data_IF_514754078952
#
_entry.id   IF_514754078952
#
_cell.length_a   1.000
_cell.length_b   1.000
_cell.length_c   1.000
_cell.angle_alpha   90.00
_cell.angle_beta   90.00
_cell.angle_gamma   90.00
#
_symmetry.space_group_name_H-M   'P 1'
#
loop_
_entity.id
_entity.type
_entity.pdbx_description
1 polymer ?
#
# COMPACT_ATOMS: atom_id res chain seq x y z
N UNK A 1 6.10 28.44 5.80
CA UNK A 1 5.38 28.30 6.19
C UNK A 1 3.95 27.83 5.77
N UNK A 2 3.22 27.07 6.74
CA UNK A 2 2.25 26.03 6.50
C UNK A 2 0.73 26.83 7.27
N UNK A 3 -0.33 26.92 6.84
CA UNK A 3 -1.57 27.29 7.62
C UNK A 3 -1.91 26.32 8.48
N UNK A 4 -2.28 25.73 9.62
CA UNK A 4 -2.81 24.81 10.55
C UNK A 4 -4.22 25.04 11.15
N UNK A 5 -4.60 24.06 11.41
CA UNK A 5 -5.76 24.49 12.55
C UNK A 5 -5.83 23.94 13.88
N UNK A 6 -5.63 24.44 14.89
CA UNK A 6 -5.34 24.07 16.05
C UNK A 6 -7.06 23.51 16.60
N UNK A 7 -7.21 22.10 16.93
CA UNK A 7 -8.83 22.07 17.49
C UNK A 7 -8.49 21.13 18.41
N UNK A 8 -9.65 21.00 19.64
CA UNK A 8 -9.51 20.16 20.53
C UNK A 8 -10.90 19.26 20.66
N UNK A 9 -10.61 18.52 20.81
CA UNK A 9 -11.81 16.68 20.99
C UNK A 9 -12.07 16.48 22.72
N UNK A 10 -12.72 15.19 22.74
CA UNK A 10 -13.06 15.26 23.66
C UNK A 10 -11.88 14.14 24.68
N UNK A 11 -11.81 14.00 25.79
CA UNK A 11 -10.69 13.51 26.48
C UNK A 11 -9.32 13.81 26.61
N UNK A 12 -9.31 15.49 26.23
CA UNK A 12 -7.73 16.17 26.28
C UNK A 12 -7.34 15.81 24.85
N UNK A 13 -7.26 15.59 24.00
CA UNK A 13 -6.98 15.40 22.73
C UNK A 13 -7.20 16.49 21.77
N UNK A 14 -5.92 16.73 21.46
CA UNK A 14 -5.58 17.89 20.53
C UNK A 14 -5.47 17.61 19.23
N UNK A 15 -5.79 18.22 18.09
CA UNK A 15 -4.99 17.96 16.31
C UNK A 15 -4.64 19.19 16.35
N UNK A 16 -3.36 19.40 15.17
CA UNK A 16 -3.06 20.68 14.42
C UNK A 16 -3.11 19.84 13.40
N UNK A 17 -3.85 20.27 12.30
CA UNK A 17 -4.01 19.97 11.27
C UNK A 17 -4.38 21.04 9.87
N UNK A 18 -3.03 20.67 9.30
CA UNK A 18 -3.27 21.22 7.85
C UNK A 18 -3.83 21.18 7.23
N UNK A 19 -4.85 22.08 5.93
CA UNK A 19 -6.31 21.88 5.40
C UNK A 19 -6.05 20.39 4.53
N UNK A 20 -6.74 20.14 4.50
CA UNK A 20 -7.16 18.58 3.63
C UNK A 20 -6.01 17.77 4.13
N UNK A 21 -5.43 17.79 4.90
CA UNK A 21 -4.33 16.59 5.40
C UNK A 21 -5.21 15.31 5.90
N UNK A 22 -5.10 14.03 5.57
CA UNK A 22 -5.89 13.14 6.53
C UNK A 22 -5.56 13.10 8.05
N UNK A 23 -6.23 12.77 8.89
CA UNK A 23 -5.88 12.68 10.73
C UNK A 23 -5.84 10.94 11.26
N UNK A 24 -5.90 10.04 12.14
CA UNK A 24 -5.59 9.01 12.60
C UNK A 24 -7.35 9.15 13.22
N UNK A 25 -7.97 10.39 13.43
CA UNK A 25 -9.21 10.47 13.89
C UNK A 25 -10.31 10.71 12.40
N UNK A 26 -10.10 10.11 11.91
CA UNK A 26 -10.29 9.88 10.15
C UNK A 26 -11.11 7.95 10.20
N UNK A 27 -11.89 8.29 9.55
CA UNK A 27 -12.21 7.01 8.69
C UNK A 27 -11.05 5.99 8.00
N UNK A 28 -10.43 4.61 8.56
CA UNK A 28 -9.56 3.89 8.48
C UNK A 28 -8.57 4.56 7.58
N UNK A 29 -7.16 4.71 7.72
CA UNK A 29 -6.00 5.35 6.95
C UNK A 29 -6.35 4.67 5.30
N UNK A 30 -6.53 5.48 4.31
CA UNK A 30 -5.79 5.05 2.92
C UNK A 30 -4.24 4.70 2.44
N UNK A 31 -4.37 3.60 1.58
CA UNK A 31 -3.20 3.52 1.03
C UNK A 31 -1.99 4.43 1.17
N UNK A 32 -2.75 5.96 0.58
CA UNK A 32 -1.67 7.08 0.31
C UNK A 32 -1.55 8.26 1.71
N UNK A 33 -1.93 7.18 3.22
CA UNK A 33 -1.69 7.85 4.66
C UNK A 33 -0.03 7.15 5.23
N UNK A 34 0.84 8.56 5.23
CA UNK A 34 2.23 7.44 5.77
C UNK A 34 1.51 8.31 7.53
N UNK A 35 2.02 7.35 8.44
CA UNK A 35 2.15 8.01 9.70
C UNK A 35 3.31 7.30 10.56
N UNK A 36 3.32 8.08 11.68
CA UNK A 36 4.48 7.69 12.48
C UNK A 36 3.72 7.88 13.78
N UNK A 37 4.32 7.24 14.94
CA UNK A 37 3.65 7.25 16.19
C UNK A 37 5.39 8.06 16.90
N UNK A 38 4.88 9.17 17.67
CA UNK A 38 6.09 9.78 18.28
C UNK A 38 5.09 9.84 20.04
N UNK A 39 6.38 10.49 20.69
CA UNK A 39 6.20 10.34 22.47
C UNK A 39 4.78 11.61 21.92
N UNK A 40 3.50 11.01 22.75
CA UNK A 40 2.93 11.87 23.00
C UNK A 40 2.15 12.06 21.77
N UNK A 41 2.03 12.02 20.48
CA UNK A 41 1.40 11.88 19.33
C UNK A 41 1.71 10.69 18.36
N UNK A 42 0.24 11.29 17.13
CA UNK A 42 0.58 10.35 15.79
C UNK A 42 0.40 11.26 14.92
N UNK A 43 2.09 11.69 13.99
CA UNK A 43 2.29 12.46 13.06
C UNK A 43 1.49 11.58 11.79
N UNK A 44 0.61 12.89 10.64
CA UNK A 44 -0.16 12.03 9.75
C UNK A 44 0.60 12.53 8.40
N UNK A 45 0.52 11.68 7.32
CA UNK A 45 0.99 12.92 5.75
C UNK A 45 0.44 12.05 5.35
N UNK A 46 -0.08 12.94 3.97
CA UNK A 46 -0.66 12.58 2.25
C UNK A 46 0.54 12.18 1.76
N UNK A 47 0.56 10.80 1.23
CA UNK A 47 2.05 10.56 0.20
C UNK A 47 2.32 11.55 -1.14
N UNK A 48 0.94 11.63 -1.65
CA UNK A 48 0.79 12.16 -2.79
C UNK A 48 0.70 13.56 -2.72
N UNK A 49 0.70 14.09 -1.30
CA UNK A 49 0.66 15.74 -1.16
C UNK A 49 1.77 15.96 -1.00
N UNK A 50 2.11 17.49 -1.77
CA UNK A 50 3.38 17.97 -1.69
C UNK A 50 3.60 18.72 -0.18
N UNK A 51 2.35 18.96 0.72
CA UNK A 51 2.86 19.41 2.03
C UNK A 51 3.78 18.74 2.91
N UNK A 52 4.40 19.65 3.71
CA UNK A 52 5.64 18.66 4.38
C UNK A 52 5.76 18.99 6.12
N UNK A 53 4.49 19.73 6.37
CA UNK A 53 4.17 19.70 7.84
C UNK A 53 3.06 18.23 7.99
N UNK A 54 3.30 17.92 8.60
CA UNK A 54 2.44 16.60 9.31
C UNK A 54 1.13 17.54 10.19
N UNK A 55 0.12 16.28 9.87
CA UNK A 55 -0.90 16.56 10.68
C UNK A 55 -0.52 15.56 11.91
N UNK A 56 -1.08 16.32 13.37
CA UNK A 56 -0.47 15.96 14.51
C UNK A 56 -2.24 15.80 15.37
N UNK A 57 -2.34 14.51 15.82
CA UNK A 57 -3.36 13.74 17.17
C UNK A 57 -2.49 14.05 18.29
N UNK A 58 -2.54 15.08 19.08
CA UNK A 58 -1.82 14.56 20.28
C UNK A 58 -2.83 14.26 21.31
N UNK A 59 -2.35 13.25 21.80
CA UNK A 59 -2.82 12.75 23.26
C UNK A 59 -2.33 12.72 24.72
N UNK A 60 -1.25 13.34 24.44
CA UNK A 60 -0.56 13.77 25.99
C UNK A 60 0.34 15.19 25.31
N UNK A 61 -0.11 16.38 25.69
CA UNK A 61 0.41 17.59 25.30
C UNK A 61 2.05 17.61 26.14
N UNK A 62 1.90 17.37 27.46
CA UNK A 62 3.05 17.39 28.58
C UNK A 62 4.30 16.70 27.99
N UNK A 63 4.15 15.40 27.16
CA UNK A 63 5.14 14.86 26.49
C UNK A 63 5.44 15.21 24.83
N UNK A 64 4.55 15.95 24.38
CA UNK A 64 4.04 16.63 22.98
C UNK A 64 5.18 17.60 22.85
N UNK A 65 5.05 18.42 24.05
CA UNK A 65 6.21 19.78 24.27
C UNK A 65 7.58 19.74 24.10
N UNK A 66 8.15 18.10 24.35
CA UNK A 66 9.63 18.02 23.62
C UNK A 66 9.95 18.35 22.41
N UNK A 67 9.36 18.01 21.87
CA UNK A 67 9.27 17.67 20.35
C UNK A 67 8.70 18.84 18.92
N UNK A 68 7.35 19.39 19.54
CA UNK A 68 6.77 20.08 19.15
C UNK A 68 6.92 22.00 18.15
N UNK A 69 7.82 22.46 18.96
CA UNK A 69 8.46 23.54 18.29
C UNK A 69 9.41 23.22 17.27
N UNK A 70 9.89 21.97 17.38
CA UNK A 70 10.77 21.55 16.43
C UNK A 70 10.29 21.67 14.89
N UNK A 71 9.25 20.86 15.30
CA UNK A 71 8.22 20.26 13.63
C UNK A 71 7.10 21.64 13.03
N UNK A 72 6.77 22.12 14.33
CA UNK A 72 5.40 23.07 14.32
C UNK A 72 5.72 24.58 14.36
N UNK A 73 7.38 24.96 15.09
CA UNK A 73 7.99 26.03 15.76
C UNK A 73 7.23 26.86 16.88
N UNK A 74 8.14 27.59 17.57
CA UNK A 74 7.99 27.72 18.88
C UNK A 74 6.53 28.16 18.76
N UNK A 75 6.27 29.12 17.85
CA UNK A 75 4.80 29.90 18.51
C UNK A 75 3.83 29.13 18.96
N UNK A 76 3.74 28.04 17.82
CA UNK A 76 2.61 26.83 17.34
C UNK A 76 2.69 26.02 18.79
N UNK A 77 3.51 25.85 19.15
CA UNK A 77 3.92 24.98 20.72
C UNK A 77 3.59 25.76 21.82
N UNK A 78 3.71 27.35 21.95
CA UNK A 78 3.11 28.05 22.73
C UNK A 78 1.50 27.86 22.69
N UNK A 79 0.79 28.27 21.82
CA UNK A 79 -0.38 28.59 21.51
C UNK A 79 -1.14 26.74 22.06
N UNK A 80 -0.30 26.32 21.43
CA UNK A 80 -0.81 25.17 22.21
C UNK A 80 -0.84 24.38 23.74
N UNK A 81 0.09 24.97 24.37
CA UNK A 81 0.57 24.97 25.82
C UNK A 81 -0.55 25.97 26.16
N UNK A 82 -0.92 26.95 25.73
CA UNK A 82 -1.76 28.17 26.00
C UNK A 82 -3.33 27.47 25.87
N UNK A 83 -3.86 26.27 25.18
CA UNK A 83 -4.82 26.24 24.71
C UNK A 83 -5.67 27.23 23.30
N UNK A 84 -4.59 27.79 22.88
CA UNK A 84 -5.43 28.57 22.13
C UNK A 84 -5.35 27.84 20.82
N UNK A 85 -6.69 27.90 20.37
CA UNK A 85 -7.64 27.02 19.26
C UNK A 85 -7.64 27.98 18.13
N UNK A 86 -7.62 27.27 17.05
CA UNK A 86 -7.75 28.25 15.52
C UNK A 86 -7.07 28.20 14.59
N UNK A 87 -6.26 28.89 13.63
CA UNK A 87 -5.84 28.81 12.85
C UNK A 87 -4.16 29.35 13.47
N UNK A 88 -3.21 28.92 13.09
CA UNK A 88 -1.90 29.30 13.11
C UNK A 88 -0.65 28.92 11.74
N UNK A 89 0.39 29.74 11.91
CA UNK A 89 1.00 29.18 11.13
C UNK A 89 2.26 28.28 11.50
N UNK A 90 2.49 27.29 10.71
CA UNK A 90 3.57 26.24 11.03
C UNK A 90 4.78 26.36 10.40
N UNK A 91 5.65 26.49 10.91
CA UNK A 91 7.19 27.08 10.56
C UNK A 91 8.16 26.20 11.64
N UNK A 92 8.46 24.40 11.02
CA UNK A 92 9.74 24.00 11.29
C UNK A 92 10.88 25.12 12.26
N UNK A 93 11.46 24.40 13.40
CA UNK A 93 12.06 25.39 13.68
C UNK A 93 13.48 24.47 13.70
N UNK A 94 13.22 23.24 13.36
CA UNK A 94 14.38 22.07 12.76
C UNK A 94 14.20 21.59 11.88
N UNK A 95 14.38 22.01 10.05
CA UNK A 95 14.19 21.77 8.83
C UNK A 95 15.08 20.51 8.86
N UNK A 96 16.09 19.94 9.24
CA UNK A 96 16.38 18.96 8.93
C UNK A 96 15.72 17.78 9.65
N UNK A 97 15.35 17.75 10.83
CA UNK A 97 14.57 17.30 11.94
C UNK A 97 12.91 16.36 10.99
N UNK A 98 12.68 17.67 10.66
CA UNK A 98 11.46 17.76 9.87
C UNK A 98 11.21 16.89 8.53
N UNK A 99 12.24 17.06 8.24
CA UNK A 99 12.62 16.47 6.58
C UNK A 99 12.90 14.79 7.32
N UNK A 100 14.35 14.10 8.31
CA UNK A 100 14.39 12.90 8.80
C UNK A 100 12.56 12.08 9.00
N UNK A 101 12.17 13.01 9.63
CA UNK A 101 11.07 12.24 10.37
C UNK A 101 10.10 11.91 9.14
N UNK A 102 9.86 13.20 8.28
CA UNK A 102 8.82 12.57 6.62
C UNK A 102 9.35 11.43 5.85
N UNK A 103 10.81 11.60 6.26
CA UNK A 103 11.50 10.46 5.25
C UNK A 103 11.39 9.03 6.19
N UNK A 104 11.32 9.10 7.37
CA UNK A 104 10.92 7.71 8.57
C UNK A 104 9.42 7.64 8.31
N UNK A 105 8.66 8.09 8.25
CA UNK A 105 7.40 7.80 7.81
C UNK A 105 7.12 7.22 6.43
N UNK A 106 7.58 7.70 5.38
CA UNK A 106 7.82 7.35 4.09
C UNK A 106 8.40 6.15 4.10
N UNK A 107 9.48 5.72 4.57
CA UNK A 107 9.99 4.40 4.71
C UNK A 107 9.40 3.28 5.18
N UNK A 108 8.58 3.67 6.45
CA UNK A 108 7.54 2.96 6.80
C UNK A 108 5.76 2.98 5.98
N UNK A 109 5.87 3.65 5.12
CA UNK A 109 4.81 3.50 4.32
C UNK A 109 5.17 2.95 2.86
N UNK A 110 6.15 2.82 2.59
CA UNK A 110 6.90 1.94 1.26
C UNK A 110 6.92 0.57 2.01
N UNK A 111 7.39 0.27 3.09
CA UNK A 111 7.61 -1.51 3.70
C UNK A 111 5.88 -1.85 3.89
N UNK A 112 4.47 -1.17 3.90
CA UNK A 112 3.53 -1.54 3.90
C UNK A 112 2.92 -1.85 2.60
N UNK A 113 3.16 -0.51 1.83
CA UNK A 113 2.05 -0.10 0.55
C UNK A 113 2.52 0.07 -0.46
N UNK A 114 4.42 -0.10 -0.80
CA UNK A 114 4.65 -0.12 -2.16
C UNK A 114 4.00 -0.60 -3.21
N UNK A 115 3.78 -0.43 -4.17
CA UNK A 115 2.98 -0.86 -5.39
C UNK A 115 3.78 -1.55 -6.07
N UNK A 116 4.09 -2.84 -5.98
CA UNK A 116 5.08 -3.23 -6.79
C UNK A 116 4.09 -4.04 -7.41
N UNK A 117 4.96 -4.58 -8.87
CA UNK A 117 3.55 -4.74 -9.93
C UNK A 117 4.89 -5.05 -11.15
N UNK A 118 4.85 -6.41 -11.49
CA UNK A 118 5.70 -6.64 -12.74
C UNK A 118 4.63 -6.53 -13.80
N UNK A 119 3.10 -6.00 -13.86
CA UNK A 119 2.37 -5.83 -14.96
C UNK A 119 2.49 -4.36 -15.49
N UNK A 120 2.59 -3.24 -14.49
CA UNK A 120 3.04 -1.94 -14.99
C UNK A 120 4.36 -1.46 -14.72
N UNK A 121 5.70 -2.67 -14.78
CA UNK A 121 6.83 -2.35 -14.44
C UNK A 121 7.16 -1.58 -13.17
N UNK A 122 6.87 -1.62 -12.07
CA UNK A 122 7.14 -0.81 -10.49
C UNK A 122 8.06 -2.48 -9.88
N UNK A 123 9.00 -2.26 -10.09
CA UNK A 123 10.18 -3.00 -9.21
C UNK A 123 9.63 -3.02 -7.57
N UNK A 124 9.71 -4.32 -7.39
CA UNK A 124 9.86 -4.34 -5.20
C UNK A 124 10.92 -3.78 -4.96
N UNK A 125 10.71 -3.28 -3.93
CA UNK A 125 12.07 -2.91 -2.84
C UNK A 125 12.29 -4.00 -2.23
N UNK A 126 13.61 -3.95 -1.94
CA UNK A 126 14.29 -4.78 -0.87
C UNK A 126 14.04 -4.36 0.13
N UNK A 127 13.49 -5.21 0.74
CA UNK A 127 12.85 -5.16 2.38
C UNK A 127 14.28 -4.97 3.49
N UNK A 128 15.68 -5.50 3.16
CA UNK A 128 16.45 -5.45 4.11
C UNK A 128 16.73 -4.30 3.70
N UNK A 129 16.87 -3.56 2.78
CA UNK A 129 17.18 -2.36 2.35
C UNK A 129 16.37 -1.48 3.43
N UNK A 130 15.45 -1.40 2.98
CA UNK A 130 14.74 -0.54 3.44
C UNK A 130 14.52 -0.71 5.12
N UNK A 131 14.56 -1.82 5.64
CA UNK A 131 14.96 -1.97 6.92
C UNK A 131 16.10 -1.09 7.29
N UNK A 132 17.27 -1.14 7.06
CA UNK A 132 18.58 -0.03 7.12
C UNK A 132 17.74 0.85 6.76
N UNK A 133 17.40 1.75 5.87
CA UNK A 133 17.09 2.69 5.90
C UNK A 133 16.20 3.02 7.26
N UNK A 134 15.05 2.55 7.17
CA UNK A 134 14.30 2.82 8.85
C UNK A 134 15.13 2.54 9.96
N UNK A 135 15.95 1.90 10.29
CA UNK A 135 17.20 2.01 11.53
C UNK A 135 18.04 3.44 11.35
N UNK A 136 18.37 3.61 9.86
CA UNK A 136 19.14 4.98 10.60
C UNK A 136 18.54 6.12 10.55
N UNK A 137 16.90 6.24 10.09
CA UNK A 137 16.35 7.49 10.10
C UNK A 137 16.00 7.34 11.26
N UNK A 138 15.46 6.16 12.36
CA UNK A 138 14.93 6.43 13.48
C UNK A 138 15.94 6.76 14.47
N UNK A 139 17.14 6.42 14.52
CA UNK A 139 18.57 6.87 15.40
C UNK A 139 18.56 8.18 14.87
N UNK A 140 18.30 8.84 13.68
CA UNK A 140 18.18 10.50 13.49
C UNK A 140 17.22 11.30 14.39
N UNK A 141 15.72 10.24 14.69
CA UNK A 141 14.59 10.79 15.20
C UNK A 141 14.87 10.19 16.65
N UNK A 142 15.47 9.34 17.22
CA UNK A 142 15.54 8.84 18.56
C UNK A 142 14.74 10.08 19.63
N UNK A 143 14.81 11.70 19.49
CA UNK A 143 14.25 12.38 20.71
C UNK A 143 12.89 12.45 20.15
N UNK A 144 12.07 12.13 19.23
CA UNK A 144 11.13 11.95 18.89
C UNK A 144 9.91 10.99 18.77
N UNK A 145 10.75 9.96 18.65
CA UNK A 145 9.89 8.27 17.94
C UNK A 145 9.58 7.52 19.23
N UNK A 146 8.61 7.20 19.41
CA UNK A 146 7.28 6.38 20.67
C UNK A 146 7.03 5.32 20.03
N UNK A 147 6.46 4.09 21.08
CA UNK A 147 6.22 2.84 20.64
C UNK A 147 6.83 1.85 19.76
N UNK A 148 5.42 1.86 18.74
CA UNK A 148 5.83 0.94 17.88
C UNK A 148 7.25 1.01 16.77
N UNK A 149 7.16 2.46 16.39
CA UNK A 149 8.11 2.65 15.46
C UNK A 149 10.07 3.49 16.25
N UNK A 150 9.55 3.25 17.36
CA UNK A 150 10.88 3.19 17.95
C UNK A 150 11.23 1.92 18.47
N UNK A 151 10.72 1.12 17.89
CA UNK A 151 11.10 -0.30 17.67
C UNK A 151 12.24 -0.76 16.52
N UNK A 152 13.47 -0.85 16.89
CA UNK A 152 14.67 -1.41 15.87
C UNK A 152 14.27 -2.70 15.36
N UNK A 153 14.11 -3.02 13.58
CA UNK A 153 13.70 -4.05 13.60
C UNK A 153 14.86 -5.14 13.31
N UNK A 154 15.14 -6.45 13.62
CA UNK A 154 16.89 -6.91 13.79
C UNK A 154 16.56 -7.28 12.12
N UNK A 155 17.79 -6.57 11.66
CA UNK A 155 18.31 -6.33 10.40
C UNK A 155 18.88 -8.24 10.25
N UNK A 156 18.42 -8.95 9.29
CA UNK A 156 18.79 -10.66 8.74
C UNK A 156 20.08 -9.87 8.42
N UNK A 157 21.57 -10.97 8.73
CA UNK A 157 22.36 -11.02 7.36
C UNK A 157 21.99 -11.69 6.31
N UNK A 158 22.67 -11.04 5.22
CA UNK A 158 22.26 -11.06 3.97
C UNK A 158 22.72 -12.40 3.37
N UNK A 159 21.52 -13.08 2.66
CA UNK A 159 21.77 -14.30 1.97
C UNK A 159 21.41 -14.18 0.26
N UNK A 160 22.43 -13.44 -0.46
CA UNK A 160 22.49 -13.63 -1.53
C UNK A 160 21.85 -14.29 -2.18
N UNK A 161 21.06 -14.80 -3.04
CA UNK A 161 20.39 -16.02 -3.99
C UNK A 161 20.30 -15.52 -5.27
N UNK A 162 21.71 -15.40 -6.22
CA UNK A 162 21.72 -15.36 -7.22
C UNK A 162 20.43 -16.27 -7.75
N UNK A 163 19.55 -15.95 -9.20
CA UNK A 163 19.15 -16.58 -9.95
C UNK A 163 20.23 -18.10 -10.62
N UNK A 164 20.26 -18.62 -10.81
CA UNK A 164 21.26 -19.83 -11.51
C UNK A 164 20.43 -19.84 -12.99
N UNK A 165 21.70 -20.23 -13.81
CA UNK A 165 21.19 -20.89 -15.08
C UNK A 165 20.50 -21.52 -15.15
N UNK A 166 20.24 -22.72 -14.37
CA UNK A 166 19.10 -23.54 -14.45
C UNK A 166 17.57 -23.44 -14.54
N UNK A 167 17.34 -21.97 -14.44
CA UNK A 167 15.78 -21.41 -14.45
C UNK A 167 15.77 -20.56 -16.26
N UNK A 168 16.41 -21.17 -17.07
CA UNK A 168 15.95 -20.76 -18.13
C UNK A 168 15.70 -22.58 -18.72
N UNK A 169 14.53 -22.44 -18.76
CA UNK A 169 14.02 -23.76 -19.65
C UNK A 169 12.92 -23.06 -20.41
N UNK A 170 13.04 -23.06 -21.65
CA UNK A 170 11.81 -22.88 -22.78
C UNK A 170 10.87 -23.83 -23.04
N UNK A 171 9.70 -23.81 -22.86
CA UNK A 171 8.71 -25.17 -23.69
C UNK A 171 7.68 -24.28 -24.01
N UNK A 172 7.12 -24.48 -25.57
CA UNK A 172 5.86 -24.18 -26.06
C UNK A 172 5.55 -25.53 -25.51
N UNK A 173 3.82 -25.43 -25.47
CA UNK A 173 2.80 -26.37 -24.91
C UNK A 173 1.64 -26.20 -25.03
N UNK A 174 1.04 -25.42 -25.94
CA UNK A 174 -0.70 -25.20 -25.79
C UNK A 174 -1.48 -26.53 -25.32
N UNK A 175 -1.58 -27.03 -24.13
CA UNK A 175 -2.46 -27.78 -23.26
C UNK A 175 -4.14 -27.54 -23.92
N UNK A 176 -4.49 -27.31 -24.67
CA UNK A 176 -5.75 -26.75 -25.16
C UNK A 176 -7.09 -27.86 -23.85
N UNK A 177 -7.40 -26.89 -23.30
CA UNK A 177 -8.32 -27.13 -22.20
C UNK A 177 -9.68 -28.17 -22.58
N UNK A 178 -9.88 -29.45 -22.33
CA UNK A 178 -10.89 -30.16 -22.93
C UNK A 178 -12.29 -29.64 -22.92
N UNK A 179 -13.13 -29.51 -24.02
CA UNK A 179 -14.52 -29.57 -23.57
C UNK A 179 -15.49 -28.40 -23.30
N UNK A 180 -15.31 -27.68 -22.52
CA UNK A 180 -16.36 -26.89 -21.62
C UNK A 180 -16.19 -25.55 -22.64
N UNK A 181 -17.41 -25.23 -22.02
CA UNK A 181 -18.39 -23.78 -23.07
C UNK A 181 -17.47 -22.81 -21.67
N UNK A 182 -17.16 -21.79 -22.53
CA UNK A 182 -16.17 -20.23 -21.63
C UNK A 182 -17.67 -19.46 -21.95
N UNK A 183 -18.37 -19.42 -21.00
CA UNK A 183 -19.61 -18.41 -20.52
C UNK A 183 -19.02 -16.72 -20.37
N UNK A 184 -17.97 -16.60 -19.85
CA UNK A 184 -17.46 -15.27 -19.32
C UNK A 184 -15.72 -15.70 -18.78
N UNK A 185 -15.24 -14.33 -19.34
CA UNK A 185 -14.17 -14.11 -18.75
C UNK A 185 -13.79 -12.34 -18.33
N UNK A 186 -13.16 -12.01 -17.58
CA UNK A 186 -12.32 -10.76 -17.25
C UNK A 186 -11.15 -10.54 -16.32
N UNK A 187 -10.96 -9.03 -16.22
CA UNK A 187 -9.60 -9.09 -15.26
C UNK A 187 -10.34 -7.85 -14.73
N UNK A 188 -9.52 -7.25 -13.12
CA UNK A 188 -9.29 -6.36 -12.71
C UNK A 188 -8.79 -6.12 -11.41
N UNK A 189 -8.41 -5.10 -11.24
CA UNK A 189 -8.00 -4.79 -9.82
C UNK A 189 -8.51 -5.71 -8.04
N UNK A 190 -7.49 -5.03 -7.08
CA UNK A 190 -8.11 -5.66 -5.72
C UNK A 190 -7.84 -4.60 -4.90
N UNK A 191 -8.49 -4.87 -3.26
CA UNK A 191 -8.28 -4.05 -2.26
C UNK A 191 -6.97 -4.31 -1.79
N UNK A 192 -6.15 -3.50 -1.93
CA UNK A 192 -4.78 -3.60 -1.67
C UNK A 192 -4.52 -3.97 0.26
N UNK A 193 -5.33 -3.54 0.27
CA UNK A 193 -5.89 -3.50 2.13
C UNK A 193 -6.37 -4.85 2.73
N UNK A 194 -6.99 -5.93 1.63
CA UNK A 194 -6.91 -6.97 1.99
C UNK A 194 -6.12 -8.28 2.10
N UNK A 195 -4.68 -8.01 1.55
CA UNK A 195 -3.82 -8.97 2.06
C UNK A 195 -2.78 -7.92 2.00
N UNK A 196 -1.65 -9.13 3.54
CA UNK A 196 -0.21 -8.58 3.05
C UNK A 196 0.45 -7.51 1.89
N UNK A 197 1.54 -6.84 2.21
CA UNK A 197 2.19 -6.37 1.19
C UNK A 197 3.53 -7.56 0.79
N UNK A 198 3.41 -7.52 -0.49
CA UNK A 198 4.45 -8.29 -1.18
C UNK A 198 3.62 -9.92 -1.63
N UNK A 199 2.81 -9.88 -1.86
CA UNK A 199 1.63 -11.26 -1.59
C UNK A 199 1.41 -11.16 -3.23
N UNK A 200 0.77 -10.15 -3.68
CA UNK A 200 -0.20 -9.82 -4.94
C UNK A 200 0.32 -8.34 -5.68
N UNK A 201 1.06 -9.07 -6.61
CA UNK A 201 0.71 -7.68 -7.97
C UNK A 201 -0.33 -6.71 -8.10
N UNK A 202 0.35 -5.48 -7.39
CA UNK A 202 -0.43 -4.19 -7.05
C UNK A 202 -1.31 -3.48 -8.41
N UNK A 203 -1.31 -4.18 -9.68
CA UNK A 203 -1.41 -3.42 -10.93
C UNK A 203 -3.57 -3.38 -10.17
N UNK A 204 -4.07 -2.68 -11.22
CA UNK A 204 -5.53 -2.80 -11.72
C UNK A 204 -6.11 -3.85 -12.87
N UNK A 205 -4.86 -4.91 -13.25
CA UNK A 205 -5.35 -5.72 -13.82
C UNK A 205 -4.40 -7.22 -13.36
N UNK A 206 -4.03 -7.50 -11.89
CA UNK A 206 -3.84 -8.38 -10.99
C UNK A 206 -4.36 -9.51 -11.41
N UNK A 207 -5.48 -9.20 -10.70
CA UNK A 207 -6.90 -10.07 -11.38
C UNK A 207 -7.13 -10.60 -12.49
N UNK A 208 -7.19 -11.75 -12.52
CA UNK A 208 -7.95 -12.75 -13.88
C UNK A 208 -8.78 -13.51 -13.47
N UNK A 209 -9.92 -13.97 -14.12
CA UNK A 209 -11.39 -15.00 -14.32
C UNK A 209 -11.96 -15.79 -15.36
N UNK A 210 -11.97 -16.74 -14.79
CA UNK A 210 -12.92 -17.39 -16.23
C UNK A 210 -14.23 -18.13 -15.75
N UNK A 211 -15.37 -18.10 -16.32
CA UNK A 211 -16.02 -18.75 -16.06
C UNK A 211 -16.93 -19.90 -17.19
N UNK A 212 -16.45 -20.95 -16.82
CA UNK A 212 -16.53 -22.63 -17.76
C UNK A 212 -17.68 -23.33 -17.42
N UNK A 213 -18.35 -23.33 -18.47
CA UNK A 213 -19.45 -24.43 -18.16
C UNK A 213 -19.23 -25.90 -18.64
N UNK A 214 -18.85 -27.01 -17.88
CA UNK A 214 -18.55 -28.25 -18.33
C UNK A 214 -19.88 -29.34 -18.27
N UNK A 215 -20.60 -30.26 -18.62
CA UNK A 215 -21.00 -31.11 -18.44
C UNK A 215 -22.29 -30.94 -17.77
N UNK A 216 -22.72 -29.49 -18.03
CA UNK A 216 -23.55 -29.17 -16.82
C UNK A 216 -23.32 -28.07 -15.51
N UNK A 217 -21.87 -28.07 -15.12
CA UNK A 217 -21.48 -27.95 -14.02
C UNK A 217 -20.91 -26.39 -14.68
N UNK A 218 -21.07 -25.34 -13.54
CA UNK A 218 -20.42 -24.28 -14.26
C UNK A 218 -19.36 -24.00 -12.90
N UNK A 219 -17.96 -23.87 -13.37
CA UNK A 219 -16.89 -23.52 -12.25
C UNK A 219 -16.48 -21.60 -13.26
N UNK A 220 -15.69 -21.27 -11.91
CA UNK A 220 -14.80 -20.10 -11.94
C UNK A 220 -13.66 -20.76 -11.58
N UNK A 221 -12.87 -20.16 -12.20
CA UNK A 221 -11.25 -20.30 -12.40
C UNK A 221 -10.60 -18.95 -11.82
N UNK A 222 -10.07 -18.46 -11.13
CA UNK A 222 -9.51 -17.01 -10.96
C UNK A 222 -8.01 -17.34 -10.46
N UNK A 223 -7.63 -16.44 -11.43
CA UNK A 223 -5.86 -16.03 -11.01
C UNK A 223 -5.21 -14.66 -10.86
N UNK A 224 -4.57 -14.74 -9.81
CA UNK A 224 -4.13 -13.19 -9.11
C UNK A 224 -2.42 -13.48 -9.32
N UNK A 225 -2.12 -12.39 -9.97
CA UNK A 225 -0.53 -12.63 -10.39
C UNK A 225 -0.01 -12.06 -8.77
N UNK A 226 1.15 -13.11 -8.48
CA UNK A 226 1.77 -12.98 -7.24
C UNK A 226 2.57 -11.74 -7.66
N UNK A 227 3.10 -11.05 -6.39
CA UNK A 227 4.28 -9.78 -6.48
C UNK A 227 5.37 -10.00 -6.48
N UNK A 228 6.29 -9.53 -7.27
CA UNK A 228 7.38 -9.50 -7.69
C UNK A 228 8.54 -9.98 -6.15
N UNK A 229 9.48 -10.34 -6.37
CA UNK A 229 9.94 -10.60 -5.28
C UNK A 229 9.46 -11.80 -4.53
N UNK A 230 7.86 -12.11 -4.56
CA UNK A 230 7.54 -13.16 -3.41
C UNK A 230 8.48 -14.29 -3.09
N UNK A 231 8.92 -14.63 -1.72
CA UNK A 231 9.69 -15.52 -0.87
C UNK A 231 9.05 -16.76 -1.47
N UNK A 232 9.76 -18.05 -1.99
CA UNK A 232 9.22 -18.92 -2.53
C UNK A 232 8.63 -19.95 -1.56
N UNK A 233 8.18 -19.46 -0.16
CA UNK A 233 7.94 -20.71 0.56
C UNK A 233 6.72 -19.87 1.61
N UNK A 234 5.30 -19.54 1.02
CA UNK A 234 4.60 -18.96 1.81
C UNK A 234 4.10 -19.26 2.74
N UNK A 235 3.79 -19.38 3.95
CA UNK A 235 2.97 -20.09 4.87
C UNK A 235 1.51 -20.38 4.84
N UNK A 236 0.97 -21.58 4.81
CA UNK A 236 -0.60 -21.63 4.38
C UNK A 236 -1.86 -20.66 4.62
N UNK A 237 -1.22 -20.33 5.97
CA UNK A 237 -2.13 -19.33 6.34
C UNK A 237 -2.03 -18.12 6.06
N UNK A 238 -1.31 -17.62 5.13
CA UNK A 238 -1.24 -16.42 4.19
C UNK A 238 -1.55 -16.30 3.06
N UNK A 239 -1.45 -17.96 2.48
CA UNK A 239 -1.90 -18.17 0.72
C UNK A 239 -3.67 -16.89 0.90
N UNK A 240 -3.97 -16.53 0.04
CA UNK A 240 -4.38 -15.29 -0.78
C UNK A 240 -5.86 -16.45 -0.77
N UNK A 241 -6.82 -15.91 -0.98
CA UNK A 241 -8.26 -16.61 -0.67
C UNK A 241 -9.13 -15.58 -1.85
N UNK A 242 -9.84 -16.32 -2.36
CA UNK A 242 -11.02 -15.58 -3.18
C UNK A 242 -12.54 -15.68 -3.06
N UNK A 243 -13.26 -14.99 -2.70
CA UNK A 243 -14.34 -14.70 -2.28
C UNK A 243 -14.91 -14.42 -3.92
N UNK A 244 -16.21 -15.50 -4.50
CA UNK A 244 -17.28 -15.32 -5.30
C UNK A 244 -18.47 -15.17 -4.94
N UNK A 245 -18.67 -14.14 -5.12
CA UNK A 245 -19.96 -13.31 -4.96
C UNK A 245 -21.19 -13.43 -6.14
N UNK A 246 -22.10 -14.56 -6.52
CA UNK A 246 -23.26 -14.28 -7.29
C UNK A 246 -24.71 -13.93 -6.82
N UNK A 247 -25.67 -13.64 -7.73
CA UNK A 247 -27.32 -13.77 -7.33
C UNK A 247 -27.22 -15.13 -6.58
N UNK A 248 -27.11 -15.95 -6.56
CA UNK A 248 -27.55 -17.34 -5.65
C UNK A 248 -26.93 -17.40 -4.79
N UNK A 249 -25.92 -16.90 -3.98
CA UNK A 249 -24.64 -17.11 -3.38
C UNK A 249 -23.58 -16.89 -3.10
N UNK A 250 -22.27 -17.17 -2.25
CA UNK A 250 -21.08 -16.20 -2.25
C UNK A 250 -20.25 -17.52 -1.22
N UNK A 251 -19.40 -17.45 -2.16
CA UNK A 251 -18.52 -18.80 -2.20
C UNK A 251 -16.57 -18.46 -1.91
N UNK A 252 -16.27 -18.99 -0.57
CA UNK A 252 -14.75 -18.48 -0.49
C UNK A 252 -14.25 -19.68 -1.03
N UNK A 253 -12.94 -19.60 -1.77
CA UNK A 253 -12.08 -20.55 -1.75
C UNK A 253 -10.56 -19.91 -1.90
N UNK A 254 -9.49 -20.76 -1.06
CA UNK A 254 -8.00 -20.97 -1.26
C UNK A 254 -7.58 -20.78 -2.44
N UNK A 255 -6.32 -19.50 -2.54
CA UNK A 255 -6.18 -20.15 -4.05
C UNK A 255 -4.60 -20.83 -3.64
N UNK A 256 -3.73 -21.51 -3.98
CA UNK A 256 -2.42 -22.19 -4.63
C UNK A 256 -1.38 -21.39 -5.25
N UNK A 257 -0.43 -21.05 -4.60
CA UNK A 257 0.78 -21.08 -5.12
C UNK A 257 1.29 -21.62 -6.67
N UNK A 258 1.41 -21.03 -8.11
CA UNK A 258 1.42 -21.71 -8.99
C UNK A 258 2.92 -21.04 -9.58
N UNK A 259 4.25 -21.05 -9.54
CA UNK A 259 4.89 -20.22 -9.80
C UNK A 259 5.08 -18.86 -9.61
N UNK A 260 4.10 -17.98 -10.42
CA UNK A 260 4.47 -16.46 -10.43
C UNK A 260 2.83 -15.92 -10.43
N UNK A 261 2.03 -17.34 -9.98
CA UNK A 261 0.13 -16.53 -9.56
C UNK A 261 -0.11 -17.37 -9.03
N UNK A 262 -1.13 -17.10 -7.93
CA UNK A 262 -2.19 -17.65 -7.05
C UNK A 262 -3.30 -18.07 -7.71
N UNK A 263 -3.59 -19.54 -7.73
CA UNK A 263 -4.92 -20.16 -8.65
C UNK A 263 -5.64 -20.47 -7.94
N UNK A 264 -6.98 -20.94 -8.38
CA UNK A 264 -8.23 -21.45 -6.96
C UNK A 264 -9.47 -21.74 -8.52
N UNK A 265 -10.16 -22.57 -8.00
CA UNK A 265 -11.28 -23.22 -8.87
C UNK A 265 -12.30 -23.41 -7.96
N UNK A 266 -13.55 -22.91 -8.23
CA UNK A 266 -14.68 -23.24 -7.72
C UNK A 266 -15.83 -23.34 -8.24
N UNK A 267 -16.86 -24.07 -7.82
CA UNK A 267 -18.26 -24.10 -8.36
C UNK A 267 -18.85 -22.79 -8.14
N UNK A 268 -19.65 -21.88 -8.84
CA UNK A 268 -20.62 -20.96 -8.67
C UNK A 268 -21.53 -21.08 -9.51
N UNK A 269 -22.79 -20.81 -9.09
CA UNK A 269 -24.15 -21.22 -9.41
C UNK A 269 -24.42 -19.95 -9.64
N UNK A 270 -24.61 -19.37 -10.79
CA UNK A 270 -25.27 -18.13 -11.26
C UNK A 270 -24.34 -16.75 -11.69
N UNK A 271 -24.78 -15.66 -12.14
CA UNK A 271 -24.28 -14.63 -12.68
C UNK A 271 -25.30 -13.10 -12.12
N UNK A 272 -24.68 -12.20 -11.87
CA UNK A 272 -23.58 -11.42 -11.89
C UNK A 272 -22.47 -11.98 -11.10
N UNK A 273 -20.98 -11.60 -11.43
CA UNK A 273 -20.31 -12.51 -10.45
C UNK A 273 -19.10 -10.80 -10.30
N UNK A 274 -19.06 -11.58 -8.52
CA UNK A 274 -17.97 -10.31 -7.91
C UNK A 274 -16.84 -11.19 -7.61
N UNK A 275 -15.56 -10.93 -7.62
CA UNK A 275 -14.05 -11.21 -7.55
C UNK A 275 -13.81 -10.49 -6.26
N UNK A 276 -13.64 -11.08 -5.01
CA UNK A 276 -12.65 -10.24 -4.11
C UNK A 276 -11.74 -10.99 -3.42
N UNK A 277 -10.62 -10.93 -3.56
CA UNK A 277 -9.21 -11.22 -3.28
C UNK A 277 -9.28 -10.80 -1.95
N UNK A 278 -8.45 -11.96 -0.66
CA UNK A 278 -8.10 -11.25 0.53
C UNK A 278 -7.63 -12.58 1.22
N UNK A 279 -6.91 -12.40 2.45
CA UNK A 279 -6.37 -13.15 3.07
C UNK A 279 -7.17 -13.59 4.19
N UNK A 280 -7.79 -14.59 4.87
CA UNK A 280 -8.25 -14.30 5.92
C UNK A 280 -7.57 -14.01 7.75
N UNK A 281 -8.05 -12.69 8.38
CA UNK A 281 -7.92 -12.02 9.22
C UNK A 281 -6.68 -11.06 9.04
N UNK A 282 -6.86 -10.55 7.54
CA UNK A 282 -6.09 -9.96 7.58
C UNK A 282 -7.20 -8.07 7.14
N UNK A 283 -6.61 -7.26 7.17
CA UNK A 283 -7.31 -6.07 6.83
C UNK A 283 -8.55 -5.35 7.17
N UNK A 284 -9.51 -4.71 6.75
CA UNK A 284 -10.77 -4.10 7.36
C UNK A 284 -11.63 -5.48 7.03
N UNK A 285 -12.90 -5.34 8.06
CA UNK A 285 -14.32 -6.51 7.68
C UNK A 285 -14.49 -6.43 6.35
N UNK A 286 -14.98 -7.08 5.97
CA UNK A 286 -15.78 -7.11 4.40
C UNK A 286 -17.14 -6.51 4.64
N UNK A 287 -17.84 -6.06 6.20
CA UNK A 287 -19.00 -5.45 6.70
C UNK A 287 -18.46 -3.64 6.10
N UNK A 288 -17.23 -3.63 6.44
CA UNK A 288 -16.97 -2.14 6.53
C UNK A 288 -16.62 -1.71 5.14
N UNK A 289 -16.25 -3.04 3.91
CA UNK A 289 -15.29 -2.29 2.72
C UNK A 289 -16.39 -2.00 1.81
N UNK A 290 -17.10 -0.80 0.82
CA UNK A 290 -17.16 -0.68 -0.40
C UNK A 290 -16.79 -2.18 -1.37
N UNK A 291 -18.13 -3.05 -1.91
CA UNK A 291 -17.73 -3.48 -2.94
C UNK A 291 -16.86 -3.21 -4.11
N UNK A 292 -15.30 -3.56 -3.84
CA UNK A 292 -14.11 -2.75 -4.83
C UNK A 292 -13.12 -3.53 -5.85
N UNK A 293 -14.58 -5.34 -5.95
CA UNK A 293 -14.02 -6.43 -6.76
C UNK A 293 -13.73 -5.88 -7.94
N UNK A 294 -13.27 -7.00 -8.79
CA UNK A 294 -13.42 -6.78 -10.71
C UNK A 294 -15.51 -6.83 -10.35
N UNK A 295 -15.80 -6.30 -11.49
CA UNK A 295 -17.37 -6.68 -12.10
C UNK A 295 -17.49 -7.31 -13.07
N UNK A 296 -17.99 -8.49 -13.12
CA UNK A 296 -18.15 -9.14 -13.89
C UNK A 296 -19.44 -8.67 -14.96
N UNK A 297 -19.05 -7.78 -16.01
CA UNK A 297 -20.81 -7.52 -16.85
C UNK A 297 -20.87 -8.58 -17.89
N UNK A 298 -21.68 -9.39 -17.85
CA UNK A 298 -21.84 -10.56 -18.73
C UNK A 298 -22.10 -9.58 -19.87
N UNK A 299 -21.44 -10.07 -21.13
CA UNK A 299 -22.17 -9.14 -22.31
C UNK A 299 -21.36 -8.29 -22.79
N UNK A 300 -20.52 -7.41 -22.44
CA UNK A 300 -19.37 -6.15 -23.53
C UNK A 300 -18.75 -6.85 -24.10
N UNK A 301 -18.65 -7.06 -25.18
CA UNK A 301 -17.45 -6.79 -26.45
C UNK A 301 -16.64 -5.48 -26.10
N UNK A 302 -15.84 -5.54 -25.84
CA UNK A 302 -15.06 -4.57 -25.38
C UNK A 302 -14.93 -2.77 -26.36
N UNK A 303 -15.65 -2.63 -26.23
CA UNK A 303 -16.12 -0.62 -26.68
C UNK A 303 -16.78 -0.37 -25.74
N UNK A 304 -17.07 -0.45 -25.01
CA UNK A 304 -18.31 0.09 -24.14
C UNK A 304 -17.65 1.43 -23.47
N UNK A 305 -18.08 2.70 -23.89
CA UNK A 305 -17.93 4.04 -23.88
C UNK A 305 -17.74 3.93 -22.06
N UNK A 306 -16.71 4.67 -21.49
CA UNK A 306 -16.70 4.52 -19.66
C UNK A 306 -18.30 5.59 -18.90
N UNK A 307 -19.21 4.57 -18.77
CA UNK A 307 -20.56 5.15 -18.65
C UNK A 307 -20.42 4.75 -17.30
N UNK A 308 -19.75 4.64 -16.56
CA UNK A 308 -19.90 4.63 -14.97
C UNK A 308 -18.53 5.33 -14.22
N UNK A 309 -18.90 6.14 -13.51
CA UNK A 309 -17.88 7.58 -12.74
C UNK A 309 -16.97 6.68 -11.99
N UNK A 310 -15.56 7.57 -12.62
CA UNK A 310 -14.34 6.37 -11.63
C UNK A 310 -14.46 5.72 -10.55
N UNK A 311 -14.22 4.77 -10.26
CA UNK A 311 -13.93 4.06 -9.22
C UNK A 311 -12.55 4.99 -7.99
N UNK A 312 -13.39 5.96 -7.10
CA UNK A 312 -12.59 6.69 -6.51
C UNK A 312 -11.37 5.87 -6.09
N UNK A 313 -11.36 4.66 -5.20
CA UNK A 313 -10.95 3.69 -4.63
C UNK A 313 -9.72 3.49 -6.04
N UNK A 314 -9.74 2.98 -6.97
CA UNK A 314 -8.77 2.47 -7.79
C UNK A 314 -8.17 3.59 -8.87
N UNK A 315 -8.81 4.90 -8.84
CA UNK A 315 -8.26 6.40 -9.44
C UNK A 315 -7.19 6.60 -8.17
N UNK A 316 -7.23 6.41 -6.88
CA UNK A 316 -6.27 6.56 -5.86
C UNK A 316 -5.31 5.51 -5.98
N UNK A 317 -5.22 4.32 -6.03
CA UNK A 317 -4.50 2.69 -6.28
C UNK A 317 -3.77 3.91 -7.37
N UNK A 318 -3.97 3.81 -8.82
CA UNK A 318 -3.39 4.49 -10.04
C UNK A 318 -2.56 5.37 -9.82
N UNK A 319 -2.86 6.36 -9.12
CA UNK A 319 -2.12 7.89 -8.16
C UNK A 319 -0.75 6.94 -7.19
N UNK A 320 -1.05 6.55 -7.03
CA UNK A 320 -0.04 5.76 -6.29
C UNK A 320 1.03 5.44 -6.80
N UNK A 321 0.97 4.26 -7.68
CA UNK A 321 1.14 3.93 -8.89
C UNK A 321 2.06 4.57 -9.27
N UNK A 322 1.54 5.58 -9.92
CA UNK A 322 2.21 6.56 -11.43
C UNK A 322 3.35 7.34 -10.07
N UNK A 323 2.81 7.44 -8.87
CA UNK A 323 3.76 8.47 -7.69
C UNK A 323 4.89 7.42 -7.66
N UNK A 324 4.96 5.88 -7.10
CA UNK A 324 6.11 5.04 -6.88
C UNK A 324 7.12 4.86 -8.14
N UNK A 325 6.46 4.92 -9.58
CA UNK A 325 6.94 5.14 -10.65
C UNK A 325 7.50 5.89 -11.17
N UNK A 326 7.57 7.30 -10.43
CA UNK A 326 8.01 8.69 -10.81
C UNK A 326 9.16 8.58 -9.68
N UNK A 327 8.98 7.79 -8.73
CA UNK A 327 10.29 7.68 -7.90
C UNK A 327 11.21 6.73 -8.22
N UNK A 328 10.93 5.63 -8.64
CA UNK A 328 12.30 4.76 -9.36
C UNK A 328 12.57 5.50 -10.45
N UNK A 329 12.22 6.44 -11.39
CA UNK A 329 13.21 7.21 -12.35
C UNK A 329 13.70 8.66 -11.51
N UNK A 330 13.36 8.86 -10.57
CA UNK A 330 13.93 9.92 -9.50
C UNK A 330 15.09 8.76 -9.37
N UNK A 331 15.13 8.04 -8.65
CA UNK A 331 16.28 7.34 -8.45
C UNK A 331 17.20 6.72 -9.21
N UNK A 332 16.82 6.58 -10.64
CA UNK A 332 17.66 6.07 -11.87
C UNK A 332 18.34 7.42 -11.96
N UNK A 333 18.01 8.44 -11.98
CA UNK A 333 18.57 9.95 -12.37
C UNK A 333 19.56 10.14 -11.58
N UNK A 334 20.20 9.32 -10.11
CA UNK A 334 21.26 9.94 -9.68
C UNK A 334 21.12 11.24 -8.70
N UNK A 335 20.00 11.42 -7.87
CA UNK A 335 19.59 12.29 -7.50
C UNK A 335 20.32 13.26 -6.04
N UNK A 336 20.93 14.10 -5.89
CA UNK A 336 21.36 14.34 -4.66
C UNK A 336 21.24 14.10 -3.68
N UNK A 337 22.13 13.50 -2.27
CA UNK A 337 21.57 12.53 -1.57
C UNK A 337 20.95 12.91 0.02
N UNK A 338 21.32 14.37 -0.36
CA UNK A 338 20.51 15.18 0.73
C UNK A 338 19.28 16.17 0.43
N UNK A 339 19.19 15.67 -0.13
CA UNK A 339 17.79 16.46 -1.08
C UNK A 339 16.64 15.76 -0.01
N UNK A 340 15.35 16.69 0.31
CA UNK A 340 14.42 16.71 0.83
C UNK A 340 13.50 15.19 0.65
N UNK A 341 13.44 14.81 -0.39
CA UNK A 341 12.97 13.87 -1.33
C UNK A 341 13.62 12.83 -1.73
N UNK A 342 15.10 13.08 -1.43
CA UNK A 342 16.17 11.49 -1.78
C UNK A 342 15.15 9.88 -1.82
N UNK A 343 15.90 9.59 -2.87
CA UNK A 343 15.46 8.09 -2.60
C UNK A 343 16.05 7.39 -1.70
N UNK A 344 14.99 6.48 -1.43
CA UNK A 344 15.79 5.23 -0.38
C UNK A 344 16.88 4.49 -0.80
N UNK A 345 17.46 3.64 0.25
CA UNK A 345 18.33 2.65 -0.71
C UNK A 345 17.81 1.64 -1.77
N UNK A 346 16.91 1.03 -0.87
CA UNK A 346 15.94 -0.10 -1.70
C UNK A 346 15.22 0.73 -3.16
N UNK A 347 15.43 2.29 -3.18
CA UNK A 347 14.70 2.53 -4.31
C UNK A 347 15.86 2.91 -5.39
N UNK A 348 16.91 3.05 -5.17
CA UNK A 348 18.16 2.99 -5.73
C UNK A 348 18.70 1.80 -6.45
N UNK A 349 18.06 0.54 -5.25
CA UNK A 349 19.07 -0.82 -6.08
C UNK A 349 18.19 -1.12 -6.86
N UNK A 350 16.37 -1.02 -6.58
CA UNK A 350 15.46 -1.36 -7.62
C UNK A 350 15.51 -0.60 -8.57
N UNK A 351 16.03 0.71 -9.00
CA UNK A 351 16.17 1.44 -10.33
C UNK A 351 17.57 0.81 -10.60
N UNK A 352 17.75 0.34 -10.51
CA UNK A 352 19.55 0.03 -10.80
C UNK A 352 19.49 -1.45 -11.43
N UNK A 353 18.45 -2.28 -10.73
CA UNK A 353 17.93 -3.85 -11.47
C UNK A 353 17.43 -3.58 -12.86
N UNK A 354 16.36 -2.36 -12.91
CA UNK A 354 15.75 -2.24 -14.42
C UNK A 354 16.60 -1.45 -15.14
N UNK A 355 17.87 -0.88 -15.02
CA UNK A 355 18.49 -0.92 -16.16
C UNK A 355 19.39 -1.72 -17.00
N UNK A 356 19.63 -2.90 -15.93
CA UNK A 356 20.28 -3.31 -16.77
C UNK A 356 19.51 -4.79 -17.75
N UNK A 357 18.54 -4.47 -17.94
CA UNK A 357 17.63 -4.89 -19.49
C UNK A 357 17.96 -4.29 -20.34
#
# INVERSE_FOLDING_TARGET
MSAVTIMRYGGGVYSIVPPGAPTVLGPAAGADVMVLEVAGAHLTWNVLAPEQVPAAVIHDVELAQEWLWAIYGESLAVALADEQLGTADAAPARTPLAVAVRRLAYAHWASRWWPASTLDGIAALDQALLDRDIVTLTEECDALVDGADALIPEVPEFAETFPRASDYALAAGDETPSGGLVLARGSGGWDWRQCPPGLVDASERAVSWQLVRDAGTTSVTVSAVAAPGIPAAIPPHLHPWVRVKTDAGVVDTPLTSARDAWVGTTTAPGSPLHINLFVPGFGPRPADTPDTGADARLGGNGNGSPGGGANPAAELRARIRQFAAARLRLAAADPEPTAPDAPLLAEIAAAAEDSDF
#
